data_IF_777444339305
#
_entry.id   IF_777444339305
#
_cell.length_a   1.000
_cell.length_b   1.000
_cell.length_c   1.000
_cell.angle_alpha   90.00
_cell.angle_beta   90.00
_cell.angle_gamma   90.00
#
_symmetry.space_group_name_H-M   'P 1'
#
loop_
_entity.id
_entity.type
_entity.pdbx_description
1 polymer ?
#
# COMPACT_ATOMS: atom_id res chain seq x y z
N UNK A 1 -62.16 23.73 -16.92
CA UNK A 1 -61.07 24.58 -16.59
C UNK A 1 -59.69 23.36 -16.26
N UNK A 2 -58.94 23.43 -17.20
CA UNK A 2 -57.95 22.13 -17.42
C UNK A 2 -56.14 22.70 -16.67
N UNK A 3 -56.24 21.96 -15.67
CA UNK A 3 -55.13 22.28 -14.47
C UNK A 3 -53.66 21.15 -15.63
N UNK A 4 -52.99 22.43 -15.61
CA UNK A 4 -51.91 21.84 -16.18
C UNK A 4 -51.09 21.19 -15.52
N UNK A 5 -50.38 20.47 -15.24
CA UNK A 5 -49.83 19.91 -14.42
C UNK A 5 -48.10 19.87 -15.16
N UNK A 6 -46.92 21.02 -14.45
CA UNK A 6 -45.83 20.82 -14.64
C UNK A 6 -44.99 19.91 -14.24
N UNK A 7 -44.75 18.64 -14.65
CA UNK A 7 -43.54 17.52 -14.16
C UNK A 7 -42.26 18.29 -14.42
N UNK A 8 -41.25 18.80 -13.44
CA UNK A 8 -40.27 19.34 -13.14
C UNK A 8 -39.38 17.57 -13.35
N UNK A 9 -38.86 17.93 -13.97
CA UNK A 9 -37.63 16.54 -14.62
C UNK A 9 -36.45 17.11 -13.66
N UNK A 10 -36.37 16.87 -13.00
CA UNK A 10 -34.94 17.13 -12.01
C UNK A 10 -33.79 16.26 -12.55
N UNK A 11 -33.13 16.12 -13.77
CA UNK A 11 -31.70 15.91 -14.17
C UNK A 11 -30.88 15.88 -12.63
N UNK A 12 -30.61 14.64 -12.49
CA UNK A 12 -29.54 14.67 -11.49
C UNK A 12 -28.25 14.34 -12.01
N UNK A 13 -27.52 15.28 -12.40
CA UNK A 13 -26.44 15.17 -12.98
C UNK A 13 -25.91 14.71 -12.09
N UNK A 14 -25.61 13.12 -12.19
CA UNK A 14 -24.32 12.19 -11.39
C UNK A 14 -23.10 12.36 -11.89
N UNK A 15 -22.71 13.69 -10.96
CA UNK A 15 -20.80 13.65 -11.23
C UNK A 15 -20.28 12.41 -11.01
N UNK A 16 -20.31 11.62 -11.95
CA UNK A 16 -19.28 10.40 -12.40
C UNK A 16 -17.70 11.12 -11.64
N UNK A 17 -17.21 11.56 -10.77
CA UNK A 17 -15.80 11.38 -10.57
C UNK A 17 -15.02 10.58 -11.20
N UNK A 18 -14.41 10.42 -12.40
CA UNK A 18 -13.48 9.68 -12.52
C UNK A 18 -12.37 9.64 -11.72
N UNK A 19 -12.04 8.30 -11.02
CA UNK A 19 -10.43 8.14 -10.03
C UNK A 19 -9.52 9.04 -10.78
N UNK A 20 -8.67 9.92 -9.99
CA UNK A 20 -7.23 10.55 -10.36
C UNK A 20 -6.26 9.30 -10.73
N UNK A 21 -5.40 9.40 -12.05
CA UNK A 21 -4.67 8.90 -13.13
C UNK A 21 -3.57 8.04 -11.77
N UNK A 22 -3.60 6.46 -11.96
CA UNK A 22 -2.93 6.00 -10.56
C UNK A 22 -1.17 6.27 -10.78
N UNK A 23 -1.24 6.60 -11.90
CA UNK A 23 0.47 7.42 -12.13
C UNK A 23 0.96 8.21 -11.53
N UNK A 24 -0.56 9.37 -11.43
CA UNK A 24 -0.27 10.48 -10.51
C UNK A 24 -0.46 10.68 -9.12
N UNK A 25 -0.91 9.18 -8.94
CA UNK A 25 -1.10 9.41 -7.55
C UNK A 25 0.25 8.78 -6.94
N UNK A 26 0.48 7.96 -7.38
CA UNK A 26 2.16 7.56 -7.04
C UNK A 26 2.95 8.38 -7.22
N UNK A 27 3.25 9.47 -8.29
CA UNK A 27 4.16 10.35 -8.29
C UNK A 27 4.03 11.35 -7.45
N UNK A 28 2.91 11.90 -6.82
CA UNK A 28 2.39 12.71 -6.10
C UNK A 28 2.79 12.07 -4.72
N UNK A 29 3.03 10.76 -4.18
CA UNK A 29 3.40 10.23 -3.28
C UNK A 29 4.87 10.30 -3.02
N UNK A 30 5.45 9.77 -4.32
CA UNK A 30 6.75 9.51 -4.42
C UNK A 30 7.57 11.23 -3.90
N UNK A 31 6.96 12.00 -4.68
CA UNK A 31 7.28 13.49 -4.54
C UNK A 31 7.64 13.59 -3.44
N UNK A 32 6.62 13.54 -2.82
CA UNK A 32 6.50 14.36 -1.04
C UNK A 32 7.47 13.38 -0.22
N UNK A 33 7.93 11.67 -0.58
CA UNK A 33 8.65 11.05 0.04
C UNK A 33 9.54 11.21 -0.14
N UNK A 34 10.31 11.99 -1.26
CA UNK A 34 11.58 12.33 -1.47
C UNK A 34 11.94 13.42 -0.91
N UNK A 35 10.95 14.43 -0.62
CA UNK A 35 11.14 15.73 0.01
C UNK A 35 11.48 15.49 1.82
N UNK A 36 11.37 14.53 1.94
CA UNK A 36 11.22 14.10 3.36
C UNK A 36 12.89 13.29 3.65
N UNK A 37 13.21 12.23 2.60
CA UNK A 37 14.23 11.10 2.84
C UNK A 37 15.53 12.42 2.41
N UNK A 38 15.42 13.66 1.40
CA UNK A 38 16.65 14.27 0.97
C UNK A 38 17.42 14.75 2.44
N UNK A 39 16.64 14.85 3.54
CA UNK A 39 17.46 15.83 4.39
C UNK A 39 17.84 14.93 5.38
N UNK A 40 19.28 15.72 5.67
CA UNK A 40 20.45 14.64 5.95
C UNK A 40 19.93 14.34 7.86
N UNK A 41 18.60 15.07 8.42
CA UNK A 41 18.22 14.45 9.55
C UNK A 41 16.88 14.62 9.31
N UNK A 42 16.17 14.14 9.82
CA UNK A 42 14.81 13.65 9.95
C UNK A 42 14.19 13.93 11.27
N UNK A 43 13.18 14.94 11.60
CA UNK A 43 12.57 15.32 12.55
C UNK A 43 11.15 14.27 13.07
N UNK A 44 11.08 13.99 14.42
CA UNK A 44 9.80 13.09 15.00
C UNK A 44 8.84 13.15 13.94
N UNK A 45 8.61 14.51 14.05
CA UNK A 45 7.51 14.99 12.91
C UNK A 45 7.55 14.34 11.42
N UNK A 46 8.79 14.44 10.86
CA UNK A 46 9.00 14.34 9.38
C UNK A 46 8.56 12.39 9.76
N UNK A 47 9.21 11.11 10.72
CA UNK A 47 9.16 10.04 10.86
C UNK A 47 7.65 9.78 10.63
N UNK A 48 7.28 10.48 11.55
CA UNK A 48 5.39 10.28 11.64
C UNK A 48 4.67 10.91 10.32
N UNK A 49 5.10 11.76 9.51
CA UNK A 49 4.73 12.34 8.22
C UNK A 49 4.49 11.02 6.97
N UNK A 50 5.86 10.22 7.38
CA UNK A 50 6.28 8.68 6.27
C UNK A 50 5.24 7.87 6.45
N UNK A 51 4.96 7.56 8.29
CA UNK A 51 4.40 6.84 8.78
C UNK A 51 2.76 6.55 8.15
N UNK A 52 2.21 8.21 8.02
CA UNK A 52 0.88 8.77 7.45
C UNK A 52 0.75 8.14 6.08
N UNK A 53 2.01 8.99 5.47
CA UNK A 53 2.37 8.38 3.84
C UNK A 53 2.03 7.05 3.62
N UNK A 54 2.51 6.43 4.18
CA UNK A 54 2.50 5.02 4.02
C UNK A 54 1.51 4.23 4.60
N UNK A 55 0.75 4.52 5.56
CA UNK A 55 -0.83 4.27 5.66
C UNK A 55 -2.19 5.16 4.66
N UNK A 56 -1.55 6.08 3.64
CA UNK A 56 -2.60 6.16 2.95
C UNK A 56 -2.36 5.83 1.54
N UNK A 57 -1.27 5.65 1.37
CA UNK A 57 -0.97 4.71 0.17
C UNK A 57 -0.89 3.60 0.01
N UNK A 58 -0.67 2.65 0.99
CA UNK A 58 -1.16 1.22 1.05
C UNK A 58 -2.63 0.55 1.42
N UNK A 59 -2.95 -0.38 0.91
CA UNK A 59 -4.38 -1.34 1.41
C UNK A 59 -3.47 -2.36 2.14
N UNK A 60 -3.25 -2.10 3.59
CA UNK A 60 -2.38 -3.16 4.14
C UNK A 60 -3.34 -4.33 4.72
N UNK A 61 -4.85 -4.52 4.70
CA UNK A 61 -5.77 -5.11 4.42
C UNK A 61 -5.26 -6.27 3.63
N UNK A 62 -5.69 -6.01 2.11
CA UNK A 62 -4.94 -6.43 0.94
C UNK A 62 -3.65 -7.14 0.98
N UNK A 63 -2.90 -6.08 1.41
CA UNK A 63 -1.22 -6.63 1.68
C UNK A 63 -1.27 -7.58 2.68
N UNK A 64 -1.78 -8.12 3.54
CA UNK A 64 -1.54 -8.87 4.79
C UNK A 64 -2.28 -10.30 4.07
N UNK A 65 -3.46 -9.86 3.88
CA UNK A 65 -4.49 -11.45 3.28
C UNK A 65 -3.30 -12.06 1.90
N UNK A 66 -2.92 -10.94 1.14
CA UNK A 66 -1.74 -11.61 -0.27
C UNK A 66 -0.89 -11.89 0.83
N UNK A 67 -0.15 -11.63 1.79
CA UNK A 67 0.90 -12.29 2.43
C UNK A 67 0.51 -13.82 3.51
N UNK A 68 -0.13 -14.38 3.02
CA UNK A 68 -0.84 -15.44 3.33
C UNK A 68 -0.78 -16.40 2.34
N UNK A 69 -1.09 -17.90 2.18
CA UNK A 69 -1.63 -18.98 1.83
C UNK A 69 -3.67 -18.57 2.01
N UNK A 70 -4.19 -18.94 0.90
CA UNK A 70 -5.45 -18.65 0.87
C UNK A 70 -6.07 -20.06 1.73
N UNK A 71 -5.78 -20.64 2.20
CA UNK A 71 -6.13 -21.65 3.08
C UNK A 71 -6.11 -21.20 4.40
N UNK A 72 -5.02 -20.89 4.82
CA UNK A 72 -4.31 -20.16 6.60
C UNK A 72 -5.05 -18.61 6.63
N UNK A 73 -5.84 -18.17 5.57
CA UNK A 73 -6.38 -16.94 5.92
C UNK A 73 -8.02 -17.36 5.77
N UNK A 74 -8.66 -18.27 5.13
CA UNK A 74 -9.91 -18.72 5.26
C UNK A 74 -10.26 -19.60 6.76
N UNK A 75 -8.95 -20.29 7.07
CA UNK A 75 -9.17 -21.17 8.17
C UNK A 75 -9.44 -20.31 9.26
N UNK A 76 -9.23 -18.49 9.76
CA UNK A 76 -9.05 -17.66 10.48
C UNK A 76 -10.36 -16.94 10.71
N UNK A 77 -10.88 -16.94 12.00
CA UNK A 77 -12.28 -15.91 12.18
C UNK A 77 -11.95 -14.75 12.28
N UNK A 78 -12.80 -13.93 11.86
CA UNK A 78 -12.97 -11.91 11.76
C UNK A 78 -11.61 -11.50 12.23
N UNK A 79 -11.89 -12.00 14.07
CA UNK A 79 -10.90 -11.36 14.76
C UNK A 79 -9.91 -11.39 14.38
N UNK A 80 -9.58 -12.72 14.41
CA UNK A 80 -7.81 -13.10 14.19
C UNK A 80 -7.48 -12.44 13.17
N UNK A 81 -8.42 -12.15 12.23
CA UNK A 81 -7.88 -11.99 10.43
C UNK A 81 -7.33 -10.35 11.07
N UNK A 82 -8.46 -9.40 11.81
CA UNK A 82 -8.17 -8.17 11.89
C UNK A 82 -6.98 -8.05 12.72
N UNK A 83 -6.84 -8.75 13.85
CA UNK A 83 -5.41 -8.67 14.47
C UNK A 83 -4.22 -8.68 13.79
N UNK A 84 -4.41 -10.17 12.82
CA UNK A 84 -3.27 -9.93 12.06
C UNK A 84 -3.02 -8.66 11.27
N UNK A 85 -4.05 -8.26 10.42
CA UNK A 85 -4.03 -7.29 9.82
C UNK A 85 -3.20 -6.14 10.11
N UNK A 86 -3.82 -5.51 11.91
CA UNK A 86 -3.68 -4.51 12.38
C UNK A 86 -1.69 -4.68 12.92
N UNK A 87 -1.40 -5.77 13.23
CA UNK A 87 -0.07 -6.11 13.75
C UNK A 87 0.95 -6.26 12.27
N UNK A 88 0.34 -6.54 11.28
CA UNK A 88 0.86 -6.55 10.09
C UNK A 88 1.62 -5.05 9.23
N UNK A 89 0.50 -4.40 9.39
CA UNK A 89 0.38 -3.02 9.27
C UNK A 89 1.25 -2.42 10.12
N UNK A 90 1.05 -2.88 11.44
CA UNK A 90 2.25 -1.70 12.37
C UNK A 90 3.95 -2.22 12.12
N UNK A 91 4.42 -3.68 11.85
CA UNK A 91 5.46 -4.18 11.41
C UNK A 91 5.98 -3.39 10.11
N UNK A 92 4.72 -3.82 9.14
CA UNK A 92 5.56 -3.08 7.59
C UNK A 92 5.81 -1.79 7.49
N UNK A 93 5.09 -1.02 7.81
CA UNK A 93 5.08 0.49 8.47
C UNK A 93 6.56 1.21 8.66
N UNK A 94 6.57 0.26 10.73
CA UNK A 94 7.71 0.82 11.28
C UNK A 94 9.22 0.22 10.51
N UNK A 95 8.93 -0.66 9.51
CA UNK A 95 10.15 -1.12 8.98
C UNK A 95 10.45 -0.85 8.05
N UNK A 96 9.43 -0.04 7.15
CA UNK A 96 9.63 1.05 6.16
C UNK A 96 9.85 2.27 6.19
N UNK A 97 9.89 2.80 7.49
CA UNK A 97 9.93 4.24 8.21
C UNK A 97 11.41 4.24 8.25
N UNK A 98 11.87 2.93 8.95
CA UNK A 98 13.61 2.69 9.58
C UNK A 98 14.19 2.71 7.88
N UNK A 99 13.88 2.26 7.23
CA UNK A 99 14.71 1.84 5.32
C UNK A 99 14.81 3.02 4.00
N UNK A 100 14.03 3.77 4.53
CA UNK A 100 13.45 5.02 3.85
C UNK A 100 15.09 5.44 2.69
N UNK A 101 16.21 5.52 2.91
CA UNK A 101 17.20 5.20 2.45
C UNK A 101 17.51 4.36 0.85
N UNK A 102 16.58 3.11 1.22
CA UNK A 102 16.26 2.21 -0.07
C UNK A 102 15.88 2.94 -1.39
N UNK A 103 14.61 4.33 -0.89
CA UNK A 103 14.01 4.84 -2.00
C UNK A 103 14.41 6.18 -2.40
N UNK A 104 15.51 6.43 -2.02
CA UNK A 104 16.34 7.71 -2.38
C UNK A 104 16.61 7.88 -3.53
N UNK A 105 15.98 8.60 -4.66
CA UNK A 105 16.43 8.71 -5.78
C UNK A 105 16.81 10.16 -6.10
N UNK A 106 17.49 10.23 -7.11
CA UNK A 106 18.57 11.72 -7.75
C UNK A 106 17.39 11.66 -8.74
N UNK A 107 16.34 10.80 -9.86
CA UNK A 107 15.74 10.93 -10.54
C UNK A 107 14.43 9.83 -10.62
N UNK A 108 13.68 9.68 -11.32
CA UNK A 108 12.50 8.76 -11.18
C UNK A 108 11.82 9.04 -12.56
N UNK A 109 11.74 8.54 -12.98
CA UNK A 109 10.80 7.98 -14.38
C UNK A 109 9.65 6.86 -13.96
N UNK A 110 8.37 6.95 -14.50
CA UNK A 110 7.05 6.62 -14.46
C UNK A 110 7.06 6.09 -15.67
N UNK A 111 6.15 4.81 -16.11
CA UNK A 111 5.75 3.98 -17.22
C UNK A 111 4.45 4.84 -16.97
N UNK A 112 3.91 4.30 -18.04
CA UNK A 112 2.14 4.81 -18.31
C UNK A 112 1.77 3.06 -17.31
N UNK A 113 0.22 3.72 -16.57
CA UNK A 113 -0.06 2.87 -16.23
C UNK A 113 -0.49 1.25 -16.83
N UNK A 114 -0.19 0.06 -16.65
CA UNK A 114 -0.94 -0.84 -17.16
C UNK A 114 -2.27 -1.23 -16.17
N UNK A 115 -3.32 -0.61 -16.91
CA UNK A 115 -4.28 -0.99 -16.17
C UNK A 115 -5.57 -2.47 -16.84
N UNK A 116 -6.02 -3.04 -15.53
CA UNK A 116 -6.57 -4.57 -15.48
C UNK A 116 -7.90 -4.18 -15.12
N UNK A 117 -8.67 -4.25 -15.94
CA UNK A 117 -10.30 -3.56 -15.97
C UNK A 117 -10.32 -2.02 -15.08
N UNK A 118 -10.98 -1.86 -14.31
CA UNK A 118 -11.48 -0.29 -13.83
C UNK A 118 -10.89 -0.12 -12.45
N UNK A 119 -10.27 -1.04 -11.85
CA UNK A 119 -10.41 -1.34 -10.52
C UNK A 119 -8.50 -1.76 -9.99
N UNK A 120 -8.19 -2.03 -10.87
CA UNK A 120 -6.50 -2.95 -10.80
C UNK A 120 -5.60 -2.40 -11.57
N UNK A 121 -5.10 -1.64 -11.18
CA UNK A 121 -3.58 -1.16 -12.07
C UNK A 121 -2.32 -1.47 -11.31
N UNK A 122 -1.01 -1.16 -12.14
CA UNK A 122 0.26 -1.30 -12.51
C UNK A 122 1.17 0.08 -12.81
N UNK A 123 1.49 0.11 -11.95
CA UNK A 123 2.41 1.62 -12.36
C UNK A 123 4.04 0.95 -11.75
N UNK A 124 4.75 1.33 -13.15
CA UNK A 124 6.12 0.78 -12.91
C UNK A 124 7.05 2.10 -12.81
N UNK A 125 8.05 2.42 -11.85
CA UNK A 125 9.06 3.57 -12.10
C UNK A 125 10.29 3.36 -11.26
N UNK A 126 11.12 3.86 -12.41
CA UNK A 126 12.69 3.87 -12.33
C UNK A 126 13.29 4.24 -11.21
N UNK A 127 14.02 4.38 -10.46
CA UNK A 127 14.96 5.42 -9.60
C UNK A 127 16.08 4.84 -9.98
N UNK A 128 16.76 6.32 -9.89
CA UNK A 128 18.04 6.18 -10.12
C UNK A 128 18.85 6.98 -8.95
N UNK A 129 19.47 6.57 -8.90
CA UNK A 129 20.58 6.91 -7.36
C UNK A 129 21.84 6.54 -7.62
N UNK A 130 22.87 7.74 -7.67
CA UNK A 130 24.26 7.80 -8.01
C UNK A 130 24.83 6.50 -9.04
N UNK A 131 23.74 6.57 -10.27
CA UNK A 131 23.97 6.02 -11.31
C UNK A 131 23.80 4.64 -11.15
N UNK A 132 22.66 3.78 -10.51
CA UNK A 132 22.32 2.67 -9.82
C UNK A 132 20.81 2.82 -10.24
N UNK A 133 20.50 1.85 -10.90
CA UNK A 133 19.11 1.45 -11.28
C UNK A 133 18.63 0.74 -10.07
N UNK A 134 17.36 1.09 -9.74
CA UNK A 134 15.92 0.67 -8.73
C UNK A 134 14.61 0.27 -9.57
N UNK A 135 14.09 -0.43 -9.68
CA UNK A 135 13.18 -1.10 -10.33
C UNK A 135 11.47 -0.91 -9.28
N UNK A 136 10.92 -0.14 -9.37
CA UNK A 136 9.67 -0.55 -8.34
C UNK A 136 8.50 -0.71 -9.26
N UNK A 137 7.76 -1.75 -8.54
CA UNK A 137 6.13 -2.15 -9.04
C UNK A 137 5.24 -1.94 -8.16
N UNK A 138 4.65 -0.95 -8.40
CA UNK A 138 3.22 -0.80 -7.55
C UNK A 138 1.87 -1.56 -8.25
N UNK A 139 1.67 -2.36 -7.61
CA UNK A 139 0.40 -3.29 -7.83
C UNK A 139 -0.80 -2.86 -7.02
N UNK A 140 -1.46 -1.76 -7.59
CA UNK A 140 -2.92 -0.97 -7.25
C UNK A 140 -4.10 -1.92 -7.27
N UNK A 141 -4.99 -1.18 -6.41
CA UNK A 141 -6.24 -1.09 -6.54
C UNK A 141 -6.80 -0.27 -6.50
N UNK A 142 -8.19 -0.05 -6.28
CA UNK A 142 -9.28 1.63 -5.91
C UNK A 142 -10.41 1.04 -5.23
N UNK A 143 -9.86 1.61 -4.02
CA UNK A 143 -11.00 1.23 -3.27
C UNK A 143 -11.90 2.74 -2.43
N UNK A 144 -12.74 2.57 -2.66
CA UNK A 144 -13.36 3.86 -2.27
C UNK A 144 -13.28 5.00 -2.85
N UNK A 145 -13.15 4.70 -4.34
CA UNK A 145 -12.36 5.48 -5.56
C UNK A 145 -11.40 6.20 -5.00
N UNK A 146 -10.41 5.84 -4.81
CA UNK A 146 -9.03 6.07 -4.27
C UNK A 146 -7.91 5.21 -4.49
N UNK A 147 -7.07 5.30 -5.85
CA UNK A 147 -5.78 4.22 -5.87
C UNK A 147 -5.03 4.23 -3.82
N UNK A 148 -4.83 2.88 -4.06
CA UNK A 148 -4.05 2.44 -3.22
C UNK A 148 -3.32 0.97 -3.88
N UNK A 149 -1.70 1.33 -2.94
CA UNK A 149 -0.97 -0.11 -3.46
C UNK A 149 -1.49 -1.14 -2.67
N UNK A 150 -1.40 -2.49 -3.02
CA UNK A 150 -1.33 -3.68 -1.68
C UNK A 150 -0.11 -4.60 -2.39
N UNK A 151 0.57 -4.14 -2.74
CA UNK A 151 2.17 -4.84 -3.28
C UNK A 151 3.31 -3.91 -3.59
N UNK A 152 4.52 -3.70 -3.31
CA UNK A 152 5.19 -2.82 -3.81
C UNK A 152 6.08 -4.04 -4.14
N UNK A 153 6.70 -4.48 -5.44
CA UNK A 153 7.88 -5.61 -6.12
C UNK A 153 9.42 -4.31 -6.21
N UNK A 154 10.12 -4.82 -5.76
CA UNK A 154 11.47 -3.70 -5.61
C UNK A 154 12.53 -4.56 -6.79
N UNK A 155 13.02 -4.12 -7.56
CA UNK A 155 13.70 -5.36 -8.23
C UNK A 155 13.55 -6.86 -8.36
N UNK A 156 11.79 -7.22 -8.95
CA UNK A 156 11.21 -8.16 -8.57
C UNK A 156 11.25 -9.18 -7.82
N UNK A 157 11.51 -8.49 -6.28
CA UNK A 157 11.05 -8.72 -4.74
C UNK A 157 9.66 -8.08 -4.45
N UNK A 158 8.52 -9.29 -4.64
CA UNK A 158 7.17 -9.17 -4.17
C UNK A 158 7.11 -8.73 -3.00
N UNK A 159 6.72 -7.80 -2.20
CA UNK A 159 6.54 -7.84 -0.72
C UNK A 159 5.62 -8.50 -0.17
N UNK A 160 4.43 -8.88 -0.49
CA UNK A 160 3.76 -9.56 -0.76
C UNK A 160 4.18 -11.03 -0.82
N UNK A 161 4.74 -11.81 -1.94
CA UNK A 161 4.95 -13.04 -1.90
C UNK A 161 6.24 -13.60 -0.70
N UNK A 162 6.93 -12.61 -0.49
CA UNK A 162 7.93 -12.57 0.46
C UNK A 162 7.66 -12.79 2.20
N UNK A 163 6.59 -12.20 2.47
CA UNK A 163 6.32 -12.36 3.80
C UNK A 163 4.86 -13.59 3.53
N UNK A 164 4.46 -13.49 2.04
CA UNK A 164 3.84 -15.47 2.36
C UNK A 164 4.83 -16.31 2.11
N UNK A 165 6.22 -16.49 1.89
CA UNK A 165 7.03 -17.76 1.88
C UNK A 165 7.52 -17.68 3.64
N UNK A 166 7.70 -16.63 4.11
CA UNK A 166 8.03 -16.28 5.49
C UNK A 166 7.07 -16.75 6.66
N UNK A 167 5.52 -16.45 6.46
CA UNK A 167 4.71 -17.01 7.15
C UNK A 167 4.21 -18.73 6.92
N UNK A 168 4.08 -18.83 5.73
CA UNK A 168 4.17 -20.24 5.32
C UNK A 168 5.21 -21.54 6.64
N UNK A 169 6.43 -20.39 6.31
CA UNK A 169 7.52 -21.45 6.79
C UNK A 169 7.12 -21.34 8.42
N UNK A 170 6.81 -20.34 9.23
CA UNK A 170 6.23 -20.65 10.87
C UNK A 170 5.06 -20.69 10.81
N UNK A 171 4.23 -21.22 10.11
CA UNK A 171 3.20 -21.58 10.15
C UNK A 171 3.47 -23.57 9.88
N UNK A 172 3.98 -23.78 9.46
CA UNK A 172 4.46 -25.50 9.48
C UNK A 172 4.30 -26.10 11.07
N UNK A 173 5.22 -25.26 12.10
CA UNK A 173 5.26 -25.40 13.46
C UNK A 173 4.76 -24.60 14.37
N UNK A 174 4.20 -23.78 13.98
CA UNK A 174 3.31 -22.45 14.60
C UNK A 174 2.20 -22.26 14.25
N UNK A 175 1.33 -22.01 15.80
CA UNK A 175 -0.34 -21.74 15.48
C UNK A 175 -0.41 -20.22 14.68
N UNK A 176 -1.65 -19.85 14.15
CA UNK A 176 -1.75 -18.55 13.78
C UNK A 176 -1.44 -17.80 14.87
N UNK A 177 -1.92 -17.50 15.96
CA UNK A 177 -1.97 -16.77 16.83
C UNK A 177 -0.21 -16.79 17.38
N UNK A 178 0.32 -17.56 17.56
CA UNK A 178 1.90 -17.53 17.81
C UNK A 178 2.79 -16.64 16.15
N UNK A 179 2.12 -16.48 15.03
CA UNK A 179 2.68 -15.76 14.19
C UNK A 179 2.17 -14.35 14.46
N UNK A 180 0.90 -13.96 14.90
CA UNK A 180 0.88 -12.84 15.52
C UNK A 180 1.54 -12.36 16.31
N UNK A 181 1.93 -12.87 17.25
CA UNK A 181 2.91 -12.35 18.50
C UNK A 181 3.99 -12.48 17.65
N UNK A 182 4.75 -13.38 16.94
CA UNK A 182 6.03 -12.58 15.93
C UNK A 182 6.02 -11.52 15.58
N UNK A 183 4.74 -11.25 14.78
CA UNK A 183 4.63 -10.04 14.06
C UNK A 183 4.63 -9.03 15.09
N UNK A 184 3.98 -8.88 16.18
CA UNK A 184 3.74 -8.22 17.25
C UNK A 184 5.33 -7.68 18.01
N UNK A 185 5.89 -8.60 17.90
CA UNK A 185 7.64 -8.19 18.75
C UNK A 185 8.18 -7.65 17.51
N UNK A 186 8.10 -7.85 16.49
CA UNK A 186 8.81 -7.10 15.47
C UNK A 186 8.64 -5.60 14.91
N UNK A 187 7.34 -5.85 15.20
CA UNK A 187 6.58 -4.01 15.02
C UNK A 187 7.23 -3.58 15.71
N UNK A 188 7.45 -3.77 17.65
CA UNK A 188 8.08 -3.15 18.40
C UNK A 188 9.49 -2.83 18.55
N UNK A 189 9.96 -3.71 18.00
CA UNK A 189 11.83 -3.46 17.85
C UNK A 189 12.27 -2.80 16.52
N UNK A 190 11.08 -2.53 15.62
CA UNK A 190 11.04 -1.64 14.52
C UNK A 190 10.62 -0.28 15.05
N UNK A 191 9.82 0.37 16.10
CA UNK A 191 9.47 1.19 16.75
C UNK A 191 10.28 2.04 17.51
N UNK A 192 11.43 1.48 18.28
CA UNK A 192 12.80 2.09 18.85
C UNK A 192 13.43 2.72 18.03
#
# INVERSE_FOLDING_TARGET
MFKKILIAIVCASLLSFAAEDPVSVVKSKDVELQNIIKKSKRTAKETERVKNLLNDSFDFALLAKKSLAASDWKAQDETSQQKFVTEFQRMVRNSSANRLELYRADSTIYEPAKMKGSDDARVVAHLWNKGKESVLEYKMTLVNGKWKAWDLVIDDLSTARNYKEQFSKILKDKSFAELIDIISKKADEAEK
#
